data_IF_277900526664
#
_entry.id   IF_277900526664
#
_cell.length_a   1.000
_cell.length_b   1.000
_cell.length_c   1.000
_cell.angle_alpha   90.00
_cell.angle_beta   90.00
_cell.angle_gamma   90.00
#
_symmetry.space_group_name_H-M   'P 1'
#
loop_
_entity.id
_entity.type
_entity.pdbx_description
1 polymer ?
#
# COMPACT_ATOMS: atom_id res chain seq x y z
N UNK A 1 41.96 -20.61 -49.76
CA UNK A 1 40.19 -21.19 -49.92
C UNK A 1 40.48 -22.12 -48.67
N UNK A 2 39.98 -22.31 -47.70
CA UNK A 2 39.85 -23.29 -46.70
C UNK A 2 38.52 -22.45 -45.73
N UNK A 3 37.34 -23.55 -46.29
CA UNK A 3 36.27 -23.17 -45.19
C UNK A 3 36.00 -23.60 -44.42
N UNK A 4 35.69 -23.29 -42.82
CA UNK A 4 36.06 -24.19 -41.45
C UNK A 4 34.37 -24.04 -41.41
N UNK A 5 33.82 -25.23 -41.29
CA UNK A 5 32.62 -25.13 -41.02
C UNK A 5 32.65 -25.72 -39.59
N UNK A 6 31.99 -24.97 -38.28
CA UNK A 6 32.30 -25.33 -36.81
C UNK A 6 30.31 -25.67 -36.57
N UNK A 7 30.74 -26.99 -36.01
CA UNK A 7 29.83 -27.64 -35.97
C UNK A 7 28.80 -27.60 -34.50
N UNK A 8 27.73 -27.11 -34.27
CA UNK A 8 27.08 -26.93 -33.20
C UNK A 8 26.54 -27.98 -32.23
N UNK A 9 27.83 -28.62 -31.10
CA UNK A 9 26.94 -29.86 -30.70
C UNK A 9 25.94 -29.32 -29.44
N UNK A 10 24.64 -30.35 -29.70
CA UNK A 10 23.66 -29.82 -28.93
C UNK A 10 23.65 -31.07 -27.87
N UNK A 11 24.22 -29.74 -26.31
CA UNK A 11 24.38 -31.30 -25.49
C UNK A 11 22.64 -30.80 -24.23
N UNK A 12 22.07 -31.74 -23.98
CA UNK A 12 20.80 -31.60 -23.41
C UNK A 12 21.74 -31.87 -21.62
N UNK A 13 21.83 -31.16 -20.73
CA UNK A 13 22.46 -31.45 -19.14
C UNK A 13 21.89 -31.23 -18.48
N UNK A 14 20.70 -31.81 -17.64
CA UNK A 14 19.96 -31.79 -16.67
C UNK A 14 20.77 -30.74 -15.50
N UNK A 15 19.70 -30.29 -14.41
CA UNK A 15 19.82 -30.17 -13.06
C UNK A 15 20.58 -28.61 -12.61
N UNK A 16 19.80 -27.60 -12.98
CA UNK A 16 20.16 -26.37 -12.11
C UNK A 16 19.10 -26.43 -10.69
N UNK A 17 19.27 -26.53 -10.00
CA UNK A 17 18.48 -25.66 -8.70
C UNK A 17 19.35 -24.92 -8.00
N UNK A 18 19.01 -23.73 -7.96
CA UNK A 18 19.74 -22.39 -7.52
C UNK A 18 19.16 -22.04 -6.41
N UNK A 19 19.50 -22.86 -5.24
CA UNK A 19 19.68 -22.33 -3.77
C UNK A 19 20.37 -20.74 -3.75
N UNK A 20 19.72 -20.17 -4.28
CA UNK A 20 20.50 -18.60 -4.00
C UNK A 20 19.41 -17.81 -2.71
N UNK A 21 19.75 -17.73 -2.05
CA UNK A 21 19.64 -16.91 -1.10
C UNK A 21 20.11 -15.75 -1.47
N UNK A 22 19.07 -14.98 -2.02
CA UNK A 22 19.14 -13.63 -2.76
C UNK A 22 19.79 -12.79 -1.11
N UNK A 23 20.99 -12.03 -1.45
CA UNK A 23 20.95 -11.00 -0.78
C UNK A 23 19.88 -10.05 -0.66
N UNK A 24 19.48 -9.51 0.48
CA UNK A 24 18.48 -8.94 0.32
C UNK A 24 19.31 -7.31 0.12
N UNK A 25 18.50 -6.57 -0.87
CA UNK A 25 18.51 -5.29 -1.36
C UNK A 25 18.64 -4.79 0.17
N UNK A 26 19.92 -4.10 -0.01
CA UNK A 26 20.41 -3.06 1.25
C UNK A 26 19.27 -1.68 1.29
N UNK A 27 19.06 -1.15 0.36
CA UNK A 27 18.44 0.21 -0.21
C UNK A 27 16.61 0.09 -0.62
N UNK A 28 16.26 -0.82 0.45
CA UNK A 28 14.19 -0.43 0.33
C UNK A 28 14.51 0.66 0.91
N UNK A 29 12.87 1.13 0.18
CA UNK A 29 11.99 2.70 0.38
C UNK A 29 11.72 2.56 2.21
N UNK A 30 11.39 0.93 2.75
CA UNK A 30 10.81 0.78 3.77
C UNK A 30 11.87 1.29 4.55
N UNK A 31 13.64 0.45 4.28
CA UNK A 31 14.36 0.63 5.21
C UNK A 31 14.95 1.78 5.46
N UNK A 32 15.50 2.75 4.46
CA UNK A 32 15.68 4.45 4.58
C UNK A 32 14.93 5.06 5.66
N UNK A 33 13.27 4.49 5.86
CA UNK A 33 12.84 5.34 6.62
C UNK A 33 13.20 4.66 8.37
N UNK A 34 14.19 4.35 8.39
CA UNK A 34 14.82 3.89 9.96
C UNK A 34 14.12 3.14 10.81
N UNK A 35 13.60 1.79 10.51
CA UNK A 35 13.02 0.90 10.91
C UNK A 35 14.56 0.04 11.23
N UNK A 36 14.32 -0.43 12.60
CA UNK A 36 15.80 -1.69 13.37
C UNK A 36 15.61 -2.37 12.88
N UNK A 37 16.88 -3.22 12.34
CA UNK A 37 16.66 -4.75 12.19
C UNK A 37 16.22 -5.35 13.56
N UNK A 38 15.21 -6.73 13.19
CA UNK A 38 14.54 -7.08 14.14
C UNK A 38 16.05 -8.04 14.87
N UNK A 39 17.31 -7.76 14.77
CA UNK A 39 18.46 -8.66 15.35
C UNK A 39 19.44 -7.85 15.85
N UNK A 40 19.26 -6.33 16.33
CA UNK A 40 19.94 -5.49 17.33
C UNK A 40 19.58 -5.07 18.84
N UNK A 41 18.81 -5.88 19.14
CA UNK A 41 18.49 -5.90 20.29
C UNK A 41 19.17 -6.79 21.44
N UNK A 42 20.40 -6.88 21.18
CA UNK A 42 20.94 -7.47 22.50
C UNK A 42 22.10 -6.80 22.49
N UNK A 43 21.74 -6.03 24.26
CA UNK A 43 22.49 -5.70 25.24
C UNK A 43 22.15 -3.83 25.14
N UNK A 44 21.44 -3.64 26.13
CA UNK A 44 21.63 -2.10 26.51
C UNK A 44 20.12 -1.69 27.35
N UNK A 45 19.70 -2.39 28.02
CA UNK A 45 18.80 -2.07 29.43
C UNK A 45 19.01 -1.02 30.32
N UNK A 46 18.64 0.26 29.75
CA UNK A 46 19.03 1.31 31.19
C UNK A 46 17.68 1.08 32.01
N UNK A 47 17.68 0.46 33.34
CA UNK A 47 16.90 0.62 34.40
C UNK A 47 16.38 1.98 34.74
N UNK A 48 15.12 2.07 34.48
CA UNK A 48 14.34 3.51 35.13
C UNK A 48 14.23 3.28 36.32
N UNK A 49 14.74 4.49 37.17
CA UNK A 49 14.52 4.52 37.98
C UNK A 49 13.40 5.28 38.11
N UNK A 50 12.31 4.48 39.91
CA UNK A 50 11.52 5.22 39.92
C UNK A 50 11.30 6.53 40.37
N UNK A 51 10.51 7.40 40.13
CA UNK A 51 10.37 9.20 40.96
C UNK A 51 8.83 9.45 40.91
N UNK A 52 8.32 8.95 41.53
CA UNK A 52 6.31 9.68 42.06
C UNK A 52 6.45 10.79 41.67
N UNK A 53 5.70 11.38 40.41
CA UNK A 53 4.69 12.86 40.87
C UNK A 53 3.48 12.59 40.75
N UNK A 54 3.12 12.99 42.04
CA UNK A 54 1.60 13.11 42.54
C UNK A 54 0.99 14.47 41.91
N UNK A 55 0.08 14.27 40.85
CA UNK A 55 -0.44 15.55 40.29
C UNK A 55 -1.84 15.53 40.57
N UNK A 56 -2.38 16.21 41.77
CA UNK A 56 -3.72 16.31 42.30
C UNK A 56 -4.61 16.91 41.02
N UNK A 57 -6.21 16.60 41.67
CA UNK A 57 -6.96 16.88 40.55
C UNK A 57 -7.53 18.07 40.19
N UNK A 58 -8.91 18.42 39.40
CA UNK A 58 -9.76 19.20 39.85
C UNK A 58 -10.98 18.43 38.87
N UNK A 59 -11.72 17.78 39.38
CA UNK A 59 -13.26 17.58 39.11
C UNK A 59 -13.83 18.84 38.61
N UNK A 60 -14.88 18.96 37.64
CA UNK A 60 -15.59 20.05 37.40
C UNK A 60 -16.90 19.65 36.35
N UNK A 61 -17.79 18.92 37.24
CA UNK A 61 -18.81 18.99 36.38
C UNK A 61 -19.48 19.74 35.99
N UNK A 62 -19.99 19.86 34.74
CA UNK A 62 -20.82 20.48 34.18
C UNK A 62 -22.30 19.30 33.43
N UNK A 63 -22.97 19.13 34.67
CA UNK A 63 -24.24 18.63 34.01
C UNK A 63 -25.73 19.59 33.24
N UNK A 64 -26.39 19.39 32.24
CA UNK A 64 -27.14 20.05 31.56
C UNK A 64 -28.15 18.84 30.51
N UNK A 65 -28.74 18.12 30.83
CA UNK A 65 -30.47 18.22 30.53
C UNK A 65 -30.90 18.59 29.46
N UNK A 66 -31.28 17.62 28.55
CA UNK A 66 -32.84 18.01 28.13
C UNK A 66 -33.24 16.52 27.21
N UNK A 67 -34.62 16.29 27.82
CA UNK A 67 -35.51 14.91 26.98
C UNK A 67 -36.11 15.37 25.47
N UNK A 68 -35.93 14.44 25.05
CA UNK A 68 -37.21 14.30 24.50
C UNK A 68 -37.17 12.88 23.83
N UNK A 69 -38.32 12.66 24.84
CA UNK A 69 -39.14 11.14 24.61
C UNK A 69 -40.35 11.24 23.72
N UNK A 70 -40.71 10.27 22.45
CA UNK A 70 -41.07 9.94 21.86
C UNK A 70 -41.52 8.43 22.22
N UNK A 71 -42.83 7.94 22.54
CA UNK A 71 -43.54 6.88 22.53
C UNK A 71 -43.64 6.47 20.98
N UNK A 72 -43.36 5.19 21.23
CA UNK A 72 -44.35 4.36 20.57
C UNK A 72 -45.73 3.52 20.90
N UNK A 73 -47.02 3.59 20.02
CA UNK A 73 -47.92 2.98 20.33
C UNK A 73 -47.76 1.24 20.17
N UNK A 74 -48.77 0.83 21.29
CA UNK A 74 -48.89 -0.82 21.16
C UNK A 74 -49.37 -1.84 20.57
N UNK A 75 -48.53 -2.39 20.14
CA UNK A 75 -49.44 -3.73 19.11
C UNK A 75 -50.21 -4.65 18.94
N UNK A 76 -51.49 -4.44 19.14
CA UNK A 76 -53.02 -5.85 19.16
C UNK A 76 -52.09 -6.93 19.29
N UNK A 77 -52.23 -7.56 20.14
CA UNK A 77 -52.27 -9.28 20.22
C UNK A 77 -53.34 -9.93 19.28
N UNK A 78 -53.63 -10.88 18.44
CA UNK A 78 -54.54 -11.23 17.92
C UNK A 78 -54.36 -12.93 18.30
N UNK A 79 -55.07 -13.74 18.99
CA UNK A 79 -55.35 -14.94 19.73
C UNK A 79 -55.93 -16.11 19.08
N UNK A 80 -55.33 -17.07 18.88
CA UNK A 80 -55.41 -18.22 17.78
C UNK A 80 -56.79 -18.69 17.94
N UNK A 81 -57.81 -19.02 17.42
CA UNK A 81 -58.89 -20.39 17.24
C UNK A 81 -58.27 -21.64 16.89
N UNK A 82 -58.04 -22.70 17.32
CA UNK A 82 -58.37 -24.21 17.20
C UNK A 82 -59.21 -25.07 16.12
N UNK A 83 -58.62 -25.82 14.82
CA UNK A 83 -59.48 -26.38 14.37
C UNK A 83 -59.18 -27.58 14.02
N UNK A 84 -58.80 -28.82 14.25
CA UNK A 84 -58.58 -30.32 13.86
C UNK A 84 -58.35 -30.60 12.36
N UNK A 85 -57.49 -31.17 12.08
CA UNK A 85 -57.80 -32.77 11.63
C UNK A 85 -56.27 -33.21 11.03
N UNK A 86 -55.99 -34.55 10.91
CA UNK A 86 -55.08 -35.54 10.49
C UNK A 86 -55.01 -35.32 8.86
N UNK A 87 -53.66 -35.74 8.51
CA UNK A 87 -53.55 -36.96 7.91
C UNK A 87 -52.30 -36.95 7.67
N UNK A 88 -51.25 -37.63 8.04
CA UNK A 88 -49.86 -37.70 7.02
C UNK A 88 -50.17 -38.30 5.71
N UNK A 89 -48.81 -37.89 5.29
CA UNK A 89 -48.24 -38.34 3.84
C UNK A 89 -46.78 -37.85 4.36
N UNK A 90 -45.93 -39.42 4.23
CA UNK A 90 -44.44 -38.99 4.13
C UNK A 90 -43.98 -38.74 2.90
N UNK A 91 -43.24 -37.75 2.43
CA UNK A 91 -42.86 -37.71 1.29
C UNK A 91 -41.45 -37.13 1.49
N UNK A 92 -40.51 -38.02 0.61
CA UNK A 92 -39.12 -38.31 0.51
C UNK A 92 -38.62 -36.75 0.16
N UNK A 93 -38.59 -35.73 0.51
CA UNK A 93 -37.48 -34.66 -0.12
C UNK A 93 -36.32 -34.28 1.01
N UNK A 94 -35.62 -34.93 1.28
CA UNK A 94 -34.34 -35.01 1.95
C UNK A 94 -33.08 -34.22 1.07
N UNK A 95 -33.27 -34.10 0.01
CA UNK A 95 -32.10 -33.79 -1.20
C UNK A 95 -31.76 -32.64 -1.53
N UNK A 96 -33.29 -31.75 -1.62
CA UNK A 96 -33.33 -30.21 -2.05
C UNK A 96 -32.53 -28.93 -0.78
N UNK A 97 -32.77 -29.03 0.49
CA UNK A 97 -32.48 -28.34 1.53
C UNK A 97 -30.72 -28.44 1.50
N UNK A 98 -29.88 -29.50 1.45
CA UNK A 98 -28.75 -29.14 1.37
C UNK A 98 -27.97 -28.53 0.51
N UNK A 99 -28.48 -28.49 -1.13
CA UNK A 99 -27.91 -27.77 -2.00
C UNK A 99 -28.43 -26.39 -1.96
N UNK A 100 -29.56 -25.94 -1.17
CA UNK A 100 -29.99 -24.84 -1.29
C UNK A 100 -29.17 -24.11 -0.53
N UNK A 101 -29.20 -24.47 0.95
CA UNK A 101 -27.82 -24.37 1.91
C UNK A 101 -26.61 -23.85 1.74
N UNK A 102 -25.85 -24.63 1.28
CA UNK A 102 -24.63 -24.91 0.54
C UNK A 102 -24.45 -23.96 -0.54
N UNK A 103 -25.12 -23.51 -1.55
CA UNK A 103 -25.11 -22.24 -2.58
C UNK A 103 -25.53 -20.72 -1.87
N UNK A 104 -26.25 -20.77 -0.72
CA UNK A 104 -26.44 -19.65 0.92
C UNK A 104 -25.05 -19.25 1.19
N UNK A 105 -24.71 -20.45 1.90
CA UNK A 105 -23.36 -20.45 2.47
C UNK A 105 -22.43 -19.68 1.89
N UNK A 106 -22.06 -20.00 0.56
CA UNK A 106 -21.36 -19.42 -0.64
C UNK A 106 -21.69 -18.36 -0.94
N UNK A 107 -23.14 -17.80 -0.70
CA UNK A 107 -23.57 -16.54 -1.17
C UNK A 107 -23.12 -15.29 -0.07
N UNK A 108 -23.23 -15.92 0.89
CA UNK A 108 -22.81 -15.38 2.15
C UNK A 108 -21.04 -15.21 2.22
N UNK A 109 -20.20 -16.02 1.96
CA UNK A 109 -18.80 -15.93 1.73
C UNK A 109 -18.38 -15.27 0.95
N UNK A 110 -19.17 -14.59 -0.20
CA UNK A 110 -18.69 -14.07 -1.46
C UNK A 110 -19.34 -11.69 -0.94
N UNK A 111 -20.00 -12.08 -0.34
CA UNK A 111 -20.19 -10.77 0.42
C UNK A 111 -19.47 -9.99 1.01
N UNK A 112 -19.21 -8.72 1.29
CA UNK A 112 -17.86 -8.22 2.35
C UNK A 112 -18.35 -8.23 3.56
N UNK A 113 -17.60 -8.56 4.17
CA UNK A 113 -18.10 -8.49 5.87
C UNK A 113 -17.06 -7.45 6.46
N UNK A 114 -17.84 -6.16 7.32
CA UNK A 114 -16.59 -5.68 8.41
C UNK A 114 -16.42 -6.32 9.36
N UNK A 115 -17.01 -7.26 10.14
CA UNK A 115 -16.19 -8.12 10.90
C UNK A 115 -15.09 -9.08 10.33
N UNK A 116 -15.26 -9.87 9.22
CA UNK A 116 -14.42 -10.12 8.93
C UNK A 116 -12.68 -10.06 8.39
N UNK A 117 -13.40 -8.48 8.29
CA UNK A 117 -12.59 -7.41 7.43
C UNK A 117 -11.59 -6.79 8.64
N UNK A 118 -12.31 -6.64 9.97
CA UNK A 118 -11.71 -6.77 11.14
C UNK A 118 -10.73 -8.06 12.04
N UNK A 119 -11.33 -8.84 11.58
CA UNK A 119 -10.76 -10.20 12.58
C UNK A 119 -9.08 -9.66 11.32
N UNK A 120 -9.22 -9.99 10.18
CA UNK A 120 -8.14 -9.84 9.49
C UNK A 120 -7.30 -8.97 9.84
N UNK A 121 -7.85 -7.52 9.93
CA UNK A 121 -6.34 -6.61 10.21
C UNK A 121 -5.97 -6.92 11.84
N UNK A 122 -6.28 -8.06 12.48
CA UNK A 122 -6.06 -7.75 14.00
C UNK A 122 -5.05 -9.42 14.06
N UNK A 123 -5.07 -9.70 12.89
CA UNK A 123 -4.00 -10.76 12.71
C UNK A 123 -2.55 -10.34 12.30
N UNK A 124 -2.55 -9.26 12.05
CA UNK A 124 -1.36 -8.30 11.72
C UNK A 124 -1.08 -7.05 12.91
N UNK A 125 -2.10 -6.65 13.21
CA UNK A 125 -1.99 -5.54 14.18
C UNK A 125 -1.72 -5.95 15.57
N UNK A 126 -2.32 -7.52 15.96
CA UNK A 126 -2.29 -7.61 17.49
C UNK A 126 -3.63 -7.18 17.82
N UNK A 127 -2.95 -6.61 19.45
CA UNK A 127 -4.15 -5.67 20.07
C UNK A 127 -3.99 -4.20 19.84
N UNK A 128 -3.58 -3.60 18.77
CA UNK A 128 -3.39 -2.42 18.63
C UNK A 128 -4.04 -2.09 17.11
N UNK A 129 -4.35 -0.39 16.93
CA UNK A 129 -4.95 -0.22 16.50
C UNK A 129 -4.36 0.22 14.89
N UNK A 130 -3.43 -0.01 14.81
CA UNK A 130 -2.13 0.05 13.58
C UNK A 130 -1.02 -0.90 13.56
N UNK A 131 -1.80 -1.52 12.25
CA UNK A 131 -0.34 -2.70 11.72
C UNK A 131 0.90 -1.95 11.70
N UNK A 132 1.73 -2.19 12.38
CA UNK A 132 3.36 -1.43 12.93
C UNK A 132 4.07 -3.13 11.38
N UNK A 133 5.57 -2.02 11.19
CA UNK A 133 6.26 -2.69 10.38
C UNK A 133 6.47 -4.37 10.25
N UNK A 134 6.60 -5.12 11.70
CA UNK A 134 6.34 -6.59 11.53
C UNK A 134 4.88 -6.80 11.17
N UNK A 135 4.10 -6.35 11.31
CA UNK A 135 2.81 -6.50 10.86
C UNK A 135 2.63 -6.43 9.39
N UNK A 136 3.24 -5.65 8.76
CA UNK A 136 3.26 -4.85 7.61
C UNK A 136 4.67 -6.18 6.45
N UNK A 137 5.33 -6.53 7.46
CA UNK A 137 6.04 -7.74 6.88
C UNK A 137 5.04 -9.18 6.92
N UNK A 138 4.50 -9.09 7.44
CA UNK A 138 4.09 -10.48 7.52
C UNK A 138 2.50 -10.52 6.55
N UNK A 139 2.12 -9.36 6.49
CA UNK A 139 1.35 -9.00 5.62
C UNK A 139 2.01 -9.06 4.02
N UNK A 140 2.28 -8.32 4.00
CA UNK A 140 3.36 -8.68 2.39
C UNK A 140 3.83 -10.12 2.26
N UNK A 141 4.16 -10.63 3.15
CA UNK A 141 4.20 -11.73 2.80
C UNK A 141 2.98 -12.75 2.42
N UNK A 142 1.90 -12.95 3.11
CA UNK A 142 0.22 -13.57 2.60
C UNK A 142 0.38 -12.96 1.84
N UNK A 143 -0.04 -11.95 1.24
CA UNK A 143 -0.66 -11.44 -0.22
C UNK A 143 0.38 -11.49 -1.45
N UNK A 144 1.81 -12.82 -0.92
CA UNK A 144 2.94 -12.62 -1.91
C UNK A 144 3.70 -11.48 -2.43
N UNK A 145 3.65 -10.14 -2.03
CA UNK A 145 4.01 -8.87 -2.48
C UNK A 145 5.20 -8.83 -1.91
N UNK A 146 6.02 -8.14 -2.31
CA UNK A 146 7.47 -7.20 -1.70
C UNK A 146 7.37 -6.03 -1.26
N UNK A 147 7.26 -5.31 0.19
CA UNK A 147 7.10 -4.44 0.51
C UNK A 147 7.43 -3.46 -0.24
N UNK A 148 8.39 -3.14 -1.12
CA UNK A 148 8.78 -2.51 -2.25
C UNK A 148 8.24 -2.27 -3.15
N UNK A 149 7.49 -2.88 -3.75
CA UNK A 149 6.72 -3.49 -4.82
C UNK A 149 5.39 -2.36 -5.10
N UNK A 150 5.39 -1.52 -6.39
CA UNK A 150 4.69 -0.57 -6.15
C UNK A 150 3.75 -0.65 -6.37
N UNK A 151 2.53 -2.06 -6.36
CA UNK A 151 1.45 -2.20 -5.94
C UNK A 151 0.83 -1.74 -4.10
N UNK A 152 1.77 -1.97 -3.29
CA UNK A 152 2.21 -1.66 -1.97
C UNK A 152 1.61 -0.31 -1.61
N UNK A 153 2.49 0.69 -2.57
CA UNK A 153 1.67 2.20 -2.93
C UNK A 153 0.62 2.20 -3.32
N UNK A 154 -0.26 1.51 -4.11
CA UNK A 154 -1.24 1.76 -5.09
C UNK A 154 -2.23 1.25 -3.84
N UNK A 155 -1.99 0.44 -3.33
CA UNK A 155 -2.61 -0.53 -2.02
C UNK A 155 -2.79 0.79 -0.81
N UNK A 156 -2.03 1.14 -0.71
CA UNK A 156 -1.27 2.49 0.36
C UNK A 156 -2.39 3.81 -0.02
N UNK A 157 -2.39 4.05 -1.17
CA UNK A 157 -3.50 5.35 -2.35
C UNK A 157 -5.11 4.79 -2.06
N UNK A 158 -5.51 3.58 -2.11
CA UNK A 158 -6.44 3.13 -2.14
C UNK A 158 -7.07 3.33 -0.74
N UNK A 159 -6.26 2.80 0.08
CA UNK A 159 -6.99 3.09 1.43
C UNK A 159 -6.81 4.22 2.08
N UNK A 160 -6.24 5.51 1.60
CA UNK A 160 -5.80 6.78 1.73
C UNK A 160 -5.00 7.14 2.96
N UNK A 161 -4.18 5.89 2.89
CA UNK A 161 -3.22 5.71 4.17
C UNK A 161 -2.07 7.21 4.00
N UNK A 162 -2.09 7.61 5.82
CA UNK A 162 -1.09 8.76 5.82
C UNK A 162 0.23 8.64 6.14
N UNK A 163 0.94 7.37 6.28
CA UNK A 163 1.96 7.27 6.98
C UNK A 163 2.51 6.15 6.24
N UNK A 164 3.65 6.27 5.83
CA UNK A 164 4.30 4.77 5.12
C UNK A 164 4.72 3.79 6.03
N UNK A 165 4.50 2.81 5.97
CA UNK A 165 4.53 1.74 6.93
C UNK A 165 3.89 1.63 7.60
N UNK A 166 2.71 1.89 8.16
CA UNK A 166 1.26 1.96 9.01
C UNK A 166 0.39 1.48 8.12
N UNK A 167 -0.82 1.24 8.48
CA UNK A 167 -1.85 1.14 8.37
C UNK A 167 -2.62 0.88 9.92
N UNK A 168 -3.66 2.40 9.89
CA UNK A 168 -4.47 2.18 10.79
C UNK A 168 -5.83 1.29 10.42
N UNK A 169 -6.45 1.23 11.77
CA UNK A 169 -7.30 0.46 12.03
C UNK A 169 -9.16 1.27 10.07
N UNK A 170 -8.65 2.49 10.85
CA UNK A 170 -9.40 3.15 9.95
C UNK A 170 -9.47 3.59 8.48
N UNK A 171 -8.29 3.69 8.42
CA UNK A 171 -7.80 3.21 6.54
C UNK A 171 -8.09 2.60 6.09
N UNK A 172 -7.65 0.97 7.08
CA UNK A 172 -7.68 -0.28 5.89
C UNK A 172 -9.36 -1.03 6.42
N UNK A 173 -10.22 -0.43 7.21
CA UNK A 173 -11.48 -0.97 7.02
C UNK A 173 -12.23 -0.02 5.86
N UNK A 174 -12.00 1.74 5.67
CA UNK A 174 -12.42 2.56 4.92
C UNK A 174 -12.37 1.40 3.50
N UNK A 175 -10.38 1.60 3.73
CA UNK A 175 -9.99 1.01 1.91
C UNK A 175 -10.09 -0.17 1.57
N UNK A 176 -10.49 -1.22 2.54
CA UNK A 176 -10.75 -2.57 1.78
C UNK A 176 -12.07 -2.64 1.76
N UNK A 177 -13.38 -2.00 2.34
CA UNK A 177 -14.85 -2.15 2.08
C UNK A 177 -14.55 -1.28 0.80
N UNK A 178 -14.11 -0.12 0.47
CA UNK A 178 -13.98 0.38 -0.90
C UNK A 178 -13.32 -0.81 -1.93
N UNK A 179 -12.57 -1.24 -1.98
CA UNK A 179 -12.09 -2.92 -2.65
C UNK A 179 -12.63 -4.38 -3.18
N UNK A 180 -14.11 -4.17 -1.78
CA UNK A 180 -14.44 -5.31 -1.38
C UNK A 180 -13.79 -6.22 -0.85
N UNK A 181 -12.28 -6.26 -0.63
CA UNK A 181 -11.82 -7.37 0.36
C UNK A 181 -11.73 -7.32 1.54
N UNK A 182 -12.40 -8.45 2.17
CA UNK A 182 -12.39 -8.34 3.83
C UNK A 182 -11.56 -10.27 3.93
N UNK A 183 -10.15 -10.42 3.24
CA UNK A 183 -9.23 -11.34 3.74
C UNK A 183 -8.33 -11.63 2.19
N UNK A 184 -7.43 -12.24 2.67
CA UNK A 184 -6.35 -12.13 2.19
C UNK A 184 -6.05 -12.75 0.40
N UNK A 185 -6.88 -13.37 0.54
CA UNK A 185 -7.46 -14.19 -1.01
C UNK A 185 -7.97 -13.28 -2.19
N UNK A 186 -9.22 -12.46 -1.40
CA UNK A 186 -9.70 -11.47 -2.59
C UNK A 186 -8.57 -10.59 -2.96
N UNK A 187 -8.29 -10.17 -1.65
CA UNK A 187 -7.12 -9.03 -1.78
C UNK A 187 -6.09 -9.54 -2.80
N UNK A 188 -5.60 -10.71 -2.80
CA UNK A 188 -4.44 -11.27 -3.75
C UNK A 188 -4.84 -11.36 -5.78
N UNK A 189 -6.17 -11.62 -5.38
CA UNK A 189 -7.48 -11.90 -6.91
C UNK A 189 -7.20 -9.87 -7.43
N UNK A 190 -7.16 -8.97 -6.14
CA UNK A 190 -7.60 -7.62 -6.46
C UNK A 190 -6.20 -6.95 -7.16
N UNK A 191 -5.17 -8.03 -6.94
CA UNK A 191 -3.92 -7.33 -6.88
C UNK A 191 -3.27 -6.58 -8.77
N UNK A 192 -3.70 -7.83 -9.38
CA UNK A 192 -3.66 -7.10 -10.68
C UNK A 192 -4.34 -6.33 -11.60
N UNK A 193 -5.76 -5.94 -11.13
CA UNK A 193 -6.52 -4.75 -10.89
C UNK A 193 -5.95 -3.27 -10.57
N UNK A 194 -5.06 -3.85 -9.25
CA UNK A 194 -4.32 -2.34 -8.70
C UNK A 194 -3.13 -2.08 -9.20
N UNK A 195 -2.31 -3.00 -9.72
CA UNK A 195 -1.53 -2.74 -11.17
C UNK A 195 -2.02 -1.77 -12.07
N UNK A 196 -3.03 -2.41 -12.63
CA UNK A 196 -3.37 -1.89 -13.66
C UNK A 196 -4.43 -0.42 -13.54
N UNK A 197 -4.60 0.18 -12.34
CA UNK A 197 -4.73 1.46 -12.57
C UNK A 197 -3.36 2.13 -12.65
N UNK A 198 -2.26 1.69 -13.08
CA UNK A 198 -1.44 2.48 -12.85
C UNK A 198 -0.84 2.98 -14.49
N UNK A 199 -1.81 2.36 -15.24
CA UNK A 199 -1.65 2.49 -17.04
C UNK A 199 -2.61 3.48 -17.19
N UNK A 200 -3.45 3.83 -15.91
CA UNK A 200 -4.20 5.16 -16.86
C UNK A 200 -3.60 6.48 -16.14
N UNK A 201 -3.33 7.64 -17.42
CA UNK A 201 -2.89 8.68 -16.48
C UNK A 201 -3.68 9.24 -15.54
N UNK A 202 -4.41 9.58 -15.44
CA UNK A 202 -5.20 10.66 -14.24
C UNK A 202 -4.90 9.68 -13.58
N UNK A 203 -5.19 8.19 -12.53
CA UNK A 203 -4.86 7.69 -12.29
C UNK A 203 -3.53 7.60 -11.57
N UNK A 204 -2.18 7.60 -12.45
CA UNK A 204 -1.28 7.43 -12.08
C UNK A 204 -0.33 9.23 -11.38
N UNK A 205 -1.21 9.96 -12.44
CA UNK A 205 -1.02 11.21 -11.55
C UNK A 205 -1.42 11.85 -10.46
N UNK A 206 -2.30 11.25 -9.85
CA UNK A 206 -2.95 10.99 -8.60
C UNK A 206 -1.87 10.10 -7.49
N UNK A 207 -1.52 8.98 -8.39
CA UNK A 207 -0.57 8.23 -6.83
C UNK A 207 0.56 8.72 -6.93
N UNK A 208 1.10 9.29 -7.98
CA UNK A 208 1.98 10.14 -8.24
C UNK A 208 2.06 11.31 -6.96
N UNK A 209 1.21 12.00 -7.07
CA UNK A 209 1.07 13.23 -6.34
C UNK A 209 0.86 12.65 -4.64
N UNK A 210 0.03 11.77 -4.57
CA UNK A 210 0.26 10.97 -3.25
C UNK A 210 1.27 10.38 -2.63
N UNK A 211 1.88 9.86 -3.25
CA UNK A 211 3.63 9.36 -3.25
C UNK A 211 4.16 10.18 -2.52
N UNK A 212 4.48 11.37 -3.16
CA UNK A 212 5.13 12.78 -2.06
C UNK A 212 4.38 12.65 -0.69
N UNK A 213 3.01 12.95 -0.41
CA UNK A 213 2.29 13.74 0.52
C UNK A 213 3.13 12.40 1.52
N UNK A 214 2.54 10.86 1.34
CA UNK A 214 3.22 10.08 2.18
C UNK A 214 4.29 9.50 2.41
N UNK A 215 5.22 9.66 1.76
CA UNK A 215 6.70 9.73 1.96
C UNK A 215 7.01 10.49 2.82
N UNK A 216 6.39 11.59 2.60
CA UNK A 216 6.85 12.63 3.41
C UNK A 216 6.72 12.75 4.81
N UNK A 217 7.73 12.82 5.91
CA UNK A 217 7.63 13.42 7.08
C UNK A 217 6.61 14.34 7.80
N UNK A 218 5.65 14.39 8.42
CA UNK A 218 4.34 15.40 8.78
C UNK A 218 4.76 16.60 9.01
N UNK A 219 5.81 16.97 10.14
CA UNK A 219 6.52 18.38 9.61
C UNK A 219 7.08 19.18 9.25
N UNK A 220 7.37 18.27 7.86
CA UNK A 220 8.26 18.74 6.56
C UNK A 220 7.89 19.26 5.77
N UNK A 221 7.46 20.32 4.81
CA UNK A 221 7.33 20.49 3.86
C UNK A 221 7.82 20.02 2.43
N UNK A 222 8.89 19.40 2.68
CA UNK A 222 9.50 19.05 1.16
C UNK A 222 10.09 17.73 1.69
N UNK A 223 10.04 16.46 0.84
CA UNK A 223 10.60 15.02 0.81
C UNK A 223 12.46 15.02 1.01
N UNK A 224 12.58 14.40 1.43
CA UNK A 224 14.38 13.88 1.89
C UNK A 224 14.08 13.28 0.38
N UNK A 225 15.54 13.88 0.15
CA UNK A 225 16.32 13.44 -1.58
C UNK A 225 16.17 11.87 -1.42
N UNK A 226 16.73 10.84 -0.34
CA UNK A 226 17.22 9.48 -0.81
C UNK A 226 16.12 8.96 -0.78
N UNK A 227 14.82 9.49 -0.26
CA UNK A 227 13.19 8.89 -0.23
C UNK A 227 13.24 9.00 -1.07
N UNK A 228 12.78 10.49 -1.82
CA UNK A 228 12.73 10.69 -3.42
C UNK A 228 13.01 9.98 -4.05
N UNK A 229 14.55 10.16 -4.44
CA UNK A 229 15.25 9.19 -5.07
C UNK A 229 14.67 7.53 -5.48
N UNK A 230 14.63 7.23 -4.38
CA UNK A 230 13.57 5.68 -4.11
C UNK A 230 12.09 5.72 -4.83
N UNK A 231 11.18 6.56 -4.34
CA UNK A 231 9.85 6.81 -5.08
C UNK A 231 10.08 6.86 -6.36
N UNK A 232 10.83 7.79 -6.51
CA UNK A 232 11.08 8.54 -7.96
C UNK A 232 11.51 7.42 -9.08
N UNK A 233 12.51 5.87 -8.79
CA UNK A 233 12.85 4.84 -9.18
C UNK A 233 11.28 3.82 -9.26
N UNK A 234 10.77 4.09 -7.84
CA UNK A 234 9.66 3.10 -8.02
C UNK A 234 8.60 3.37 -8.86
N UNK A 235 8.29 4.44 -9.09
CA UNK A 235 7.16 5.08 -9.97
C UNK A 235 7.42 5.69 -11.76
N UNK A 236 8.91 6.30 -11.60
CA UNK A 236 9.23 6.32 -13.36
C UNK A 236 10.16 5.51 -13.66
N UNK A 237 10.86 4.78 -13.00
CA UNK A 237 12.72 3.91 -12.96
C UNK A 237 12.15 2.96 -14.27
N UNK A 238 10.89 2.56 -14.62
CA UNK A 238 10.64 1.86 -15.84
C UNK A 238 9.94 2.66 -17.19
N UNK A 239 9.44 3.69 -16.85
CA UNK A 239 8.17 4.03 -17.88
C UNK A 239 9.06 5.31 -18.22
N UNK A 240 10.41 6.09 -17.71
CA UNK A 240 11.16 7.31 -18.43
C UNK A 240 12.53 6.53 -18.61
N UNK A 241 13.04 6.64 -19.80
CA UNK A 241 13.93 6.10 -20.05
C UNK A 241 15.54 7.02 -19.50
N UNK A 242 15.29 8.48 -19.57
CA UNK A 242 16.21 9.14 -19.13
C UNK A 242 16.27 9.07 -17.36
N UNK A 243 15.40 7.97 -16.25
CA UNK A 243 15.20 7.85 -15.24
C UNK A 243 16.93 7.87 -14.68
N UNK A 244 17.56 6.75 -14.94
CA UNK A 244 18.56 6.61 -14.59
C UNK A 244 19.61 7.67 -14.69
N UNK A 245 19.97 8.53 -15.60
CA UNK A 245 20.51 9.83 -15.74
C UNK A 245 20.28 10.78 -14.56
N UNK A 246 18.92 11.05 -15.00
CA UNK A 246 18.29 11.88 -13.63
C UNK A 246 18.84 11.68 -12.15
N UNK A 247 18.52 10.20 -12.09
CA UNK A 247 18.93 9.61 -10.62
C UNK A 247 20.93 10.23 -10.30
N UNK A 248 21.49 10.12 -11.52
CA UNK A 248 22.82 10.21 -11.56
C UNK A 248 23.33 11.67 -11.19
N UNK A 249 22.59 12.59 -11.74
CA UNK A 249 22.44 13.56 -11.38
C UNK A 249 21.79 14.22 -10.07
N UNK A 250 20.65 13.16 -9.45
CA UNK A 250 20.29 13.92 -7.91
C UNK A 250 21.31 13.17 -7.07
N UNK A 251 22.16 12.36 -7.48
CA UNK A 251 23.13 11.85 -6.56
C UNK A 251 23.98 12.80 -6.48
N UNK A 252 24.66 13.33 -7.71
CA UNK A 252 25.61 14.35 -7.51
C UNK A 252 25.57 15.50 -6.94
N UNK A 253 24.22 15.83 -7.38
CA UNK A 253 23.56 17.53 -6.86
C UNK A 253 23.75 17.89 -5.28
N UNK A 254 24.23 18.66 -5.09
CA UNK A 254 23.73 19.24 -3.87
C UNK A 254 22.51 19.53 -3.18
N UNK A 255 21.13 19.11 -3.77
CA UNK A 255 20.02 19.10 -3.07
C UNK A 255 19.90 17.69 -2.37
N UNK A 256 19.14 18.38 -0.97
CA UNK A 256 18.92 17.44 -0.28
C UNK A 256 17.68 17.35 0.54
N UNK A 257 16.77 17.81 -0.47
CA UNK A 257 15.36 17.85 -0.12
C UNK A 257 14.87 18.06 -1.67
N UNK A 258 13.49 17.59 -1.63
CA UNK A 258 12.76 18.22 -3.28
C UNK A 258 11.51 18.67 -2.71
N UNK A 259 11.14 19.52 -2.93
CA UNK A 259 9.58 20.13 -2.68
C UNK A 259 8.41 19.68 -3.82
N UNK A 260 6.97 19.99 -3.43
CA UNK A 260 6.27 19.32 -4.03
C UNK A 260 6.08 19.76 -5.29
N UNK A 261 6.41 21.41 -5.72
CA UNK A 261 6.74 21.60 -7.24
C UNK A 261 7.39 20.83 -7.90
N UNK A 262 8.75 21.13 -7.52
CA UNK A 262 9.69 20.02 -7.87
C UNK A 262 9.81 18.78 -8.24
N UNK A 263 8.67 18.04 -7.10
CA UNK A 263 8.45 16.61 -7.74
C UNK A 263 7.29 17.03 -8.94
N UNK A 264 6.17 17.15 -8.79
CA UNK A 264 4.90 17.53 -9.63
C UNK A 264 6.10 17.50 -11.34
N UNK A 265 6.84 18.48 -11.17
CA UNK A 265 7.10 19.01 -12.46
C UNK A 265 8.48 17.68 -12.88
N UNK A 266 9.07 17.25 -12.33
CA UNK A 266 9.71 15.92 -12.74
C UNK A 266 8.52 15.05 -13.49
N UNK A 267 7.27 15.08 -12.92
CA UNK A 267 6.28 13.91 -13.72
C UNK A 267 5.98 14.82 -14.99
N UNK A 268 5.98 15.99 -15.09
CA UNK A 268 5.54 16.65 -16.68
C UNK A 268 6.80 16.52 -17.46
N UNK A 269 7.96 16.94 -16.56
CA UNK A 269 8.85 16.46 -18.14
C UNK A 269 9.51 15.44 -18.17
N UNK A 270 9.32 14.17 -17.33
CA UNK A 270 9.21 12.81 -17.93
C UNK A 270 8.57 12.53 -18.79
N UNK A 271 7.20 13.62 -19.18
CA UNK A 271 5.93 13.01 -20.17
C UNK A 271 6.29 14.29 -21.33
N UNK A 272 6.86 14.93 -21.26
CA UNK A 272 6.70 16.24 -22.23
C UNK A 272 7.73 16.32 -22.91
N UNK A 273 9.13 16.36 -22.38
CA UNK A 273 10.58 16.60 -22.90
C UNK A 273 10.70 15.14 -23.78
N UNK A 274 11.74 15.65 -24.73
CA UNK A 274 12.30 14.69 -25.59
C UNK A 274 13.63 13.96 -25.06
N UNK A 275 14.04 12.55 -25.22
CA UNK A 275 15.05 11.77 -24.87
C UNK A 275 16.38 12.77 -24.92
N UNK A 276 16.70 13.64 -26.14
CA UNK A 276 17.75 14.17 -26.33
C UNK A 276 17.66 15.84 -25.72
N UNK A 277 16.57 15.85 -24.94
CA UNK A 277 15.99 17.36 -24.64
C UNK A 277 16.30 18.43 -25.62
N UNK A 278 15.82 18.19 -26.79
CA UNK A 278 15.25 18.96 -28.15
C UNK A 278 14.58 20.44 -27.78
N UNK A 279 13.58 19.64 -27.21
CA UNK A 279 12.12 20.28 -26.91
C UNK A 279 12.27 21.02 -25.90
N UNK A 280 13.45 20.95 -24.78
CA UNK A 280 13.48 21.97 -23.67
C UNK A 280 13.44 23.34 -23.75
N UNK A 281 12.75 24.46 -23.29
CA UNK A 281 12.98 25.90 -22.97
C UNK A 281 13.11 25.87 -22.40
N UNK A 282 14.57 26.89 -22.06
CA UNK A 282 15.55 27.34 -21.12
C UNK A 282 14.67 28.48 -20.55
N UNK A 283 13.98 29.30 -21.39
CA UNK A 283 13.10 30.45 -20.73
C UNK A 283 11.65 29.93 -20.22
N UNK A 284 11.56 28.67 -20.46
CA UNK A 284 10.49 27.97 -19.80
C UNK A 284 10.43 28.06 -17.74
N UNK A 285 9.05 27.89 -17.75
CA UNK A 285 8.39 28.42 -16.43
C UNK A 285 9.29 27.00 -15.10
N UNK A 286 9.95 26.32 -15.64
CA UNK A 286 10.30 24.99 -15.07
C UNK A 286 11.48 25.53 -13.88
N UNK A 287 11.20 24.71 -12.77
CA UNK A 287 12.09 24.46 -12.04
C UNK A 287 13.76 24.80 -11.85
N UNK A 288 14.48 25.29 -11.27
CA UNK A 288 15.98 25.54 -11.22
C UNK A 288 16.66 23.94 -11.24
N UNK A 289 16.20 22.54 -10.53
CA UNK A 289 16.26 21.37 -10.33
C UNK A 289 16.41 21.20 -11.85
N UNK A 290 15.25 21.43 -12.36
CA UNK A 290 15.09 20.70 -13.82
C UNK A 290 16.33 21.76 -14.80
N UNK A 291 16.32 22.64 -14.69
CA UNK A 291 17.27 23.97 -15.31
C UNK A 291 19.33 23.56 -15.57
N UNK A 292 19.20 22.88 -13.80
CA UNK A 292 20.34 22.20 -13.49
C UNK A 292 20.82 21.12 -14.53
N UNK A 293 19.57 20.10 -14.49
CA UNK A 293 19.68 18.53 -15.19
C UNK A 293 20.00 19.05 -16.26
N UNK A 294 19.49 19.81 -17.03
CA UNK A 294 19.42 19.92 -18.49
C UNK A 294 20.90 20.47 -18.77
N UNK A 295 21.42 21.53 -18.14
CA UNK A 295 23.00 21.63 -18.27
C UNK A 295 23.81 20.67 -17.90
N UNK A 296 23.95 20.06 -16.89
CA UNK A 296 24.81 18.90 -16.39
C UNK A 296 24.40 17.95 -17.43
N UNK A 297 23.13 17.56 -18.18
CA UNK A 297 23.01 16.55 -19.04
C UNK A 297 23.78 17.14 -20.67
N UNK A 298 23.81 18.47 -20.64
CA UNK A 298 24.47 18.79 -22.22
C UNK A 298 26.26 18.70 -21.84
N UNK A 299 26.38 19.39 -20.69
CA UNK A 299 28.19 19.33 -20.12
C UNK A 299 28.66 17.88 -20.52
N UNK A 300 27.86 16.74 -20.28
CA UNK A 300 28.45 15.42 -20.65
C UNK A 300 28.21 14.88 -22.07
N UNK A 301 27.53 15.00 -22.61
CA UNK A 301 27.14 15.18 -24.03
C UNK A 301 27.83 15.54 -24.75
N UNK A 302 28.46 17.16 -24.75
CA UNK A 302 29.72 17.65 -25.80
C UNK A 302 31.11 17.28 -24.97
N UNK A 303 31.60 16.01 -24.97
CA UNK A 303 32.89 15.66 -24.72
C UNK A 303 33.04 14.33 -25.55
#
# INVERSE_FOLDING_TARGET
MKVCTLHVGIGVGADWLPSSRKKRNQNSVWRLMGYPRPCEIQNGCPQRNGSNLKIKGSLRSCSSSSCFSKAMPPRKKRRPTAGDDLSAKKSRHDGMYRKHDAARIKAEEEVFSSKRCLEWFYEYAGNDDVIGPEGMEKFCEDIGVEPENIVMLVLAWKLDAQNMGYFTVQEWLKGMTSLQCDTTEKLRNSLDHLRSLLNESTNFKLIYRYAFDFAREKDQRSLDMNTAKCMLGLLLGKTWPLFPVFHQFLEQSKYKVINKDQWCNVLEFSRTIDLDLSNYDEDGAWPVLLDEFVEWHKERHVT
#
